data_IF_817500233215
#
_entry.id   IF_817500233215
#
_cell.length_a   1.000
_cell.length_b   1.000
_cell.length_c   1.000
_cell.angle_alpha   90.00
_cell.angle_beta   90.00
_cell.angle_gamma   90.00
#
_symmetry.space_group_name_H-M   'P 1'
#
loop_
_entity.id
_entity.type
_entity.pdbx_description
1 polymer ?
#
# COMPACT_ATOMS: atom_id res chain seq x y z
N UNK A 1 -3.48 12.25 2.16
CA UNK A 1 -4.05 10.46 1.90
C UNK A 1 -2.81 9.93 1.33
N UNK A 2 -2.76 8.00 1.94
CA UNK A 2 -1.86 7.15 1.79
C UNK A 2 -1.35 7.14 0.17
N UNK A 3 -0.21 6.53 0.12
CA UNK A 3 -0.01 5.86 -1.40
C UNK A 3 1.02 4.91 -0.76
N UNK A 4 0.10 3.37 -0.96
CA UNK A 4 0.80 2.13 -0.98
C UNK A 4 1.62 1.72 -2.31
N UNK A 5 2.83 2.14 -1.71
CA UNK A 5 3.84 1.41 -2.79
C UNK A 5 3.87 -0.21 -3.13
N UNK A 6 2.92 -0.42 -4.47
CA UNK A 6 3.31 -2.31 -4.36
C UNK A 6 3.94 -2.71 -5.73
N UNK A 7 4.73 -1.69 -6.62
CA UNK A 7 5.30 -1.49 -7.73
C UNK A 7 5.93 -3.05 -8.56
N UNK A 8 6.23 -3.75 -7.27
CA UNK A 8 7.03 -5.24 -7.21
C UNK A 8 5.66 -6.29 -7.68
N UNK A 9 4.21 -6.01 -7.42
CA UNK A 9 3.24 -6.60 -7.81
C UNK A 9 3.16 -7.67 -6.72
N UNK A 10 3.09 -7.53 -5.42
CA UNK A 10 2.90 -8.13 -4.26
C UNK A 10 1.29 -9.20 -4.31
N UNK A 11 0.98 -9.78 -4.26
CA UNK A 11 -0.41 -10.39 -4.48
C UNK A 11 -0.64 -11.30 -3.16
N UNK A 12 -1.28 -10.25 -2.51
CA UNK A 12 -1.71 -10.32 -0.92
C UNK A 12 -2.57 -11.38 -0.85
N UNK A 13 -3.41 -11.83 -1.96
CA UNK A 13 -4.28 -13.10 -2.06
C UNK A 13 -3.79 -14.38 -1.95
N UNK A 14 -2.55 -14.58 -2.78
CA UNK A 14 -1.58 -15.97 -2.51
C UNK A 14 -1.13 -15.82 -1.10
N UNK A 15 0.25 -14.48 -0.65
CA UNK A 15 0.61 -14.58 0.20
C UNK A 15 -0.31 -15.06 1.80
N UNK A 16 -1.23 -14.20 1.82
CA UNK A 16 -1.74 -14.55 3.12
C UNK A 16 -3.36 -15.69 2.74
N UNK A 17 -3.43 -16.27 1.91
CA UNK A 17 -4.44 -17.02 1.47
C UNK A 17 -5.88 -17.01 1.50
N UNK A 18 -5.82 -15.53 1.12
CA UNK A 18 -7.05 -14.61 1.46
C UNK A 18 -8.10 -15.08 1.21
N UNK A 19 -8.00 -15.60 0.21
CA UNK A 19 -9.29 -16.00 -0.40
C UNK A 19 -9.67 -17.41 0.42
N UNK A 20 -9.18 -17.34 0.90
CA UNK A 20 -9.98 -18.76 2.00
C UNK A 20 -10.22 -17.88 3.39
N UNK A 21 -9.92 -17.59 3.95
CA UNK A 21 -10.17 -16.38 5.00
C UNK A 21 -11.46 -15.05 5.03
N UNK A 22 -11.17 -14.31 3.88
CA UNK A 22 -11.73 -13.16 3.49
C UNK A 22 -13.35 -13.89 3.58
N UNK A 23 -13.42 -15.33 2.72
CA UNK A 23 -15.31 -15.66 2.87
C UNK A 23 -15.53 -16.11 4.74
N UNK A 24 -14.91 -16.51 5.12
CA UNK A 24 -15.49 -16.95 6.48
C UNK A 24 -15.67 -15.75 7.24
N UNK A 25 -14.58 -14.66 7.04
CA UNK A 25 -14.86 -13.49 8.40
C UNK A 25 -15.43 -12.06 7.60
N UNK A 26 -15.56 -12.18 6.44
CA UNK A 26 -16.03 -11.11 5.70
C UNK A 26 -15.18 -9.42 6.00
N UNK A 27 -13.93 -9.78 6.01
CA UNK A 27 -13.05 -8.54 6.36
C UNK A 27 -13.01 -8.31 4.35
N UNK A 28 -12.98 -6.96 4.19
CA UNK A 28 -12.13 -6.76 3.91
C UNK A 28 -10.69 -6.96 2.73
N UNK A 29 -10.87 -6.62 1.64
CA UNK A 29 -9.20 -7.32 1.22
C UNK A 29 -8.32 -6.70 1.74
N UNK A 30 -6.81 -7.26 1.89
CA UNK A 30 -5.84 -6.94 2.18
C UNK A 30 -5.05 -6.16 0.97
N UNK A 31 -4.95 -4.74 1.37
CA UNK A 31 -4.18 -3.92 0.26
C UNK A 31 -2.65 -3.43 0.80
N UNK A 32 -2.18 -3.64 2.13
CA UNK A 32 -0.59 -3.16 2.21
C UNK A 32 -0.68 -4.21 3.01
N UNK A 33 0.93 -4.38 3.03
CA UNK A 33 1.31 -4.77 4.64
C UNK A 33 2.75 -4.37 4.81
N UNK A 34 3.20 -4.66 5.90
CA UNK A 34 4.28 -3.71 6.18
C UNK A 34 4.71 -4.39 7.78
N UNK A 35 6.49 -5.02 7.14
CA UNK A 35 7.01 -5.66 8.65
C UNK A 35 7.49 -4.56 9.63
N UNK A 36 7.68 -5.18 10.44
CA UNK A 36 8.42 -4.28 11.81
C UNK A 36 10.04 -3.44 11.23
N UNK A 37 10.66 -4.38 10.31
CA UNK A 37 11.81 -3.99 9.99
C UNK A 37 12.21 -3.07 9.20
N UNK A 38 11.13 -2.96 8.41
CA UNK A 38 10.58 -1.87 7.56
C UNK A 38 9.98 -0.34 8.28
N UNK A 39 9.25 -0.88 9.38
CA UNK A 39 8.87 0.34 9.93
C UNK A 39 9.70 0.97 10.51
N UNK A 40 10.83 0.06 11.43
CA UNK A 40 11.81 1.16 11.90
C UNK A 40 12.91 1.33 11.20
N UNK A 41 12.90 1.16 9.47
CA UNK A 41 13.76 2.08 8.41
C UNK A 41 13.08 3.75 8.44
N UNK A 42 14.21 4.74 8.25
CA UNK A 42 13.87 5.93 8.41
C UNK A 42 13.20 6.25 7.09
N UNK A 43 13.29 5.61 6.00
CA UNK A 43 12.14 5.52 4.64
C UNK A 43 11.05 5.62 4.97
N UNK A 44 10.09 4.92 5.65
CA UNK A 44 8.77 4.57 6.17
C UNK A 44 8.26 5.03 7.38
N UNK A 45 9.11 6.20 7.66
CA UNK A 45 8.74 6.98 8.62
C UNK A 45 6.87 8.03 8.89
N UNK A 46 7.05 7.23 7.23
CA UNK A 46 4.84 7.66 7.29
C UNK A 46 4.27 7.11 7.65
N UNK A 47 4.77 5.81 7.98
CA UNK A 47 4.08 4.82 9.00
C UNK A 47 3.43 5.32 9.61
N UNK A 48 3.36 5.83 10.28
CA UNK A 48 2.78 6.83 11.77
C UNK A 48 1.24 7.54 11.69
N UNK A 49 1.75 7.68 10.03
CA UNK A 49 0.09 8.67 9.63
C UNK A 49 -1.02 7.36 9.30
N UNK A 50 -0.55 6.15 9.17
CA UNK A 50 -1.80 5.70 8.68
C UNK A 50 -2.82 5.07 9.80
N UNK A 51 -3.99 5.34 9.58
CA UNK A 51 -4.99 5.42 10.21
C UNK A 51 -6.60 4.93 9.50
N UNK A 52 -7.07 4.15 10.33
CA UNK A 52 -8.26 3.59 10.11
C UNK A 52 -9.01 4.85 9.38
N UNK A 53 -10.02 4.59 8.29
CA UNK A 53 -11.12 5.65 8.01
C UNK A 53 -10.12 6.75 6.95
N UNK A 54 -9.13 6.13 6.76
CA UNK A 54 -8.53 7.20 5.76
C UNK A 54 -8.45 6.43 4.36
N UNK A 55 -8.59 8.03 3.25
CA UNK A 55 -8.15 7.14 2.29
C UNK A 55 -6.62 6.98 1.72
N UNK A 56 -6.64 5.45 0.85
CA UNK A 56 -5.23 4.96 0.49
C UNK A 56 -5.07 4.72 -1.12
N UNK A 57 -4.15 4.81 -1.75
CA UNK A 57 -4.10 4.50 -3.35
C UNK A 57 -3.03 3.58 -3.37
N UNK A 58 -3.53 2.06 -3.63
CA UNK A 58 -2.34 1.31 -3.98
C UNK A 58 -1.81 1.52 -5.31
N UNK A 59 -0.47 2.06 -5.48
CA UNK A 59 0.79 1.78 -6.73
C UNK A 59 1.01 0.73 -7.19
N UNK A 60 -0.22 0.14 -8.24
CA UNK A 60 0.63 -1.41 -8.89
C UNK A 60 1.68 -0.72 -10.06
N UNK A 61 2.69 -2.21 -9.82
CA UNK A 61 3.93 -1.68 -11.05
C UNK A 61 3.71 -3.20 -12.02
N UNK A 62 2.60 -3.60 -12.56
CA UNK A 62 1.94 -4.38 -13.37
C UNK A 62 1.70 -4.46 -15.02
N UNK A 63 1.65 -4.67 -16.09
CA UNK A 63 1.49 -4.19 -17.23
C UNK A 63 0.43 -3.69 -17.60
N UNK A 64 -0.82 -3.94 -16.61
CA UNK A 64 -2.27 -2.97 -16.34
C UNK A 64 -2.33 -2.41 -14.99
N UNK A 65 -1.53 -1.15 -15.41
CA UNK A 65 -2.07 -0.13 -13.67
C UNK A 65 -3.18 0.46 -13.90
N UNK A 66 -3.70 -0.91 -12.93
CA UNK A 66 -4.91 -0.05 -12.06
C UNK A 66 -4.45 0.24 -10.62
N UNK A 67 -5.25 1.58 -10.83
CA UNK A 67 -4.76 2.21 -9.30
C UNK A 67 -6.42 2.28 -8.76
N UNK A 68 -5.99 1.66 -7.73
CA UNK A 68 -7.72 1.26 -6.89
C UNK A 68 -7.38 2.08 -5.36
N UNK A 69 -7.99 3.45 -5.61
CA UNK A 69 -8.18 4.22 -4.54
C UNK A 69 -9.46 3.23 -3.31
N UNK A 70 -8.68 3.50 -1.83
CA UNK A 70 -9.51 2.49 -1.02
C UNK A 70 -9.94 3.56 0.01
N UNK A 71 -10.77 2.99 1.25
CA UNK A 71 -10.63 3.75 2.31
C UNK A 71 -10.03 2.69 3.41
N UNK A 72 -9.14 2.83 4.16
CA UNK A 72 -8.72 1.90 5.01
C UNK A 72 -9.91 1.73 6.42
N UNK A 73 -10.03 0.44 6.25
CA UNK A 73 -10.91 0.00 7.30
C UNK A 73 -10.47 -1.43 8.25
N UNK A 74 -9.36 -1.71 8.23
CA UNK A 74 -9.13 -2.21 9.34
C UNK A 74 -7.07 -2.01 9.23
N UNK A 75 -6.16 -2.18 10.55
CA UNK A 75 -5.06 -2.23 10.71
C UNK A 75 -4.81 -3.60 11.39
N UNK A 76 -4.04 -4.73 11.06
CA UNK A 76 -3.67 -5.69 11.53
C UNK A 76 -2.34 -6.08 12.35
N UNK A 77 -2.04 -6.40 13.47
CA UNK A 77 -0.90 -6.83 13.71
C UNK A 77 -0.53 -7.96 12.98
N UNK A 78 0.35 -8.92 12.77
CA UNK A 78 0.48 -10.04 12.18
C UNK A 78 1.97 -10.55 12.46
N UNK A 79 2.04 -12.22 13.01
CA UNK A 79 3.04 -12.51 13.64
C UNK A 79 3.32 -13.80 12.99
N UNK A 80 4.56 -14.05 11.97
CA UNK A 80 4.59 -15.06 11.51
C UNK A 80 5.85 -15.84 12.56
N UNK A 81 4.77 -16.72 13.22
CA UNK A 81 5.65 -17.60 13.86
C UNK A 81 6.96 -18.73 13.51
N UNK A 82 7.00 -18.61 11.98
CA UNK A 82 7.96 -19.40 11.14
C UNK A 82 8.82 -18.52 11.25
N UNK A 83 8.61 -17.14 10.48
CA UNK A 83 9.87 -16.14 10.36
C UNK A 83 9.89 -15.57 11.39
N UNK A 84 9.53 -15.79 12.35
CA UNK A 84 9.58 -14.69 13.84
C UNK A 84 9.51 -13.51 13.48
N UNK A 85 8.50 -13.08 12.16
CA UNK A 85 8.70 -11.54 11.80
C UNK A 85 7.52 -11.25 12.24
N UNK A 86 7.53 -9.70 12.71
CA UNK A 86 6.41 -9.41 12.81
C UNK A 86 5.69 -7.84 11.97
N UNK A 87 4.50 -7.93 12.14
CA UNK A 87 3.99 -6.52 11.23
C UNK A 87 2.74 -6.34 11.20
N UNK A 88 2.54 -5.49 10.32
CA UNK A 88 0.84 -5.23 10.37
C UNK A 88 0.26 -5.40 9.08
N UNK A 89 -1.12 -5.47 8.59
CA UNK A 89 -1.73 -5.87 7.53
C UNK A 89 -2.49 -4.75 7.72
N UNK A 90 -2.92 -3.88 6.12
CA UNK A 90 -4.03 -2.77 6.16
C UNK A 90 -4.71 -3.30 4.68
N UNK A 91 -6.41 -3.15 5.35
CA UNK A 91 -7.26 -3.73 4.73
C UNK A 91 -8.00 -2.77 4.38
N UNK A 92 -8.45 -2.27 3.73
CA UNK A 92 -9.60 -1.61 2.91
C UNK A 92 -10.49 -1.49 1.54
N UNK A 93 -11.89 -1.20 2.16
CA UNK A 93 -12.79 -1.43 0.75
C UNK A 93 -12.62 -0.39 -0.57
N UNK A 94 -12.83 -0.99 -1.58
CA UNK A 94 -13.19 -0.29 -2.80
C UNK A 94 -13.43 0.94 -2.97
N UNK A 95 -12.96 2.26 -2.53
CA UNK A 95 -14.24 3.80 -2.93
C UNK A 95 -14.16 3.66 -4.10
N UNK A 96 -12.80 3.57 -5.45
CA UNK A 96 -12.99 3.89 -6.75
C UNK A 96 -11.42 2.86 -7.64
N UNK A 97 -12.04 2.83 -8.84
CA UNK A 97 -10.80 2.21 -9.72
C UNK A 97 -10.74 3.05 -10.78
N UNK A 98 -9.38 3.80 -10.82
CA UNK A 98 -8.81 4.70 -12.07
C UNK A 98 -8.10 3.18 -12.90
N UNK A 99 -8.90 3.05 -14.00
CA UNK A 99 -8.45 2.50 -15.29
C UNK A 99 -7.86 3.54 -15.97
N UNK A 100 -5.88 3.47 -15.47
CA UNK A 100 -4.83 4.35 -16.44
C UNK A 100 -4.43 3.11 -17.12
N UNK A 101 -4.68 3.52 -18.39
CA UNK A 101 -4.06 3.15 -19.50
C UNK A 101 -2.42 3.66 -19.74
N UNK A 102 -2.17 2.56 -19.55
CA UNK A 102 -0.64 3.02 -19.90
C UNK A 102 0.63 2.25 -19.37
N UNK A 103 1.71 2.85 -18.89
CA UNK A 103 2.87 2.28 -18.93
C UNK A 103 3.53 2.99 -17.46
N UNK A 104 4.99 2.92 -16.97
CA UNK A 104 5.20 2.75 -15.72
C UNK A 104 5.05 4.64 -15.66
N UNK A 105 5.10 5.38 -16.57
CA UNK A 105 5.39 6.88 -16.90
C UNK A 105 3.97 7.61 -16.43
N UNK A 106 2.59 6.56 -16.08
CA UNK A 106 1.00 6.95 -16.04
C UNK A 106 1.41 7.54 -14.14
N UNK A 107 2.57 6.17 -13.53
CA UNK A 107 2.37 6.23 -12.53
C UNK A 107 3.04 7.30 -11.50
N UNK A 108 3.86 7.86 -12.55
CA UNK A 108 5.26 9.06 -12.43
C UNK A 108 4.29 10.05 -12.48
N UNK A 109 3.06 9.83 -13.42
CA UNK A 109 1.79 11.42 -13.88
C UNK A 109 1.19 11.59 -12.22
N UNK A 110 0.70 10.55 -12.05
CA UNK A 110 -0.35 10.33 -11.12
C UNK A 110 0.51 10.82 -9.66
N UNK A 111 1.51 10.57 -9.76
CA UNK A 111 2.62 11.09 -8.20
C UNK A 111 3.33 12.33 -8.47
N UNK A 112 3.14 12.96 -9.94
CA UNK A 112 3.60 14.16 -10.04
C UNK A 112 3.27 15.25 -9.29
N UNK A 113 1.95 15.42 -8.86
CA UNK A 113 1.30 16.48 -8.15
C UNK A 113 1.31 16.22 -6.61
N UNK A 114 1.96 15.04 -6.55
CA UNK A 114 2.45 14.58 -5.33
C UNK A 114 3.66 14.83 -4.36
N UNK A 115 3.79 16.20 -4.11
CA UNK A 115 5.12 16.73 -3.17
C UNK A 115 5.38 15.92 -2.05
N UNK A 116 6.38 15.16 -1.96
CA UNK A 116 7.28 14.48 -0.91
C UNK A 116 8.57 14.31 -1.27
N UNK A 117 9.15 14.44 -0.12
CA UNK A 117 10.68 14.13 -0.28
C UNK A 117 10.96 12.89 -0.30
N UNK A 118 10.34 11.75 -0.22
CA UNK A 118 11.01 10.44 -0.36
C UNK A 118 10.47 10.43 -2.27
N UNK A 119 9.93 10.78 -2.58
CA UNK A 119 9.52 11.20 -4.18
C UNK A 119 10.42 11.43 -5.33
N UNK A 120 10.79 11.30 -6.12
CA UNK A 120 11.94 11.63 -7.61
C UNK A 120 11.16 11.46 -8.46
N UNK A 121 10.89 12.73 -9.40
CA UNK A 121 10.03 12.32 -10.62
C UNK A 121 8.82 11.95 -10.58
N UNK A 122 8.09 11.64 -9.81
CA UNK A 122 6.70 10.51 -9.52
C UNK A 122 7.14 9.40 -9.02
N UNK A 123 8.64 8.99 -8.78
CA UNK A 123 8.49 7.65 -8.53
C UNK A 123 9.39 7.66 -7.01
N UNK A 124 8.61 6.29 -6.17
CA UNK A 124 9.52 6.04 -4.61
C UNK A 124 10.59 5.85 -4.86
N UNK A 125 11.88 6.41 -3.93
CA UNK A 125 12.84 5.95 -3.38
C UNK A 125 13.09 4.96 -2.88
N UNK A 126 14.41 4.07 -3.13
CA UNK A 126 14.74 2.84 -2.82
C UNK A 126 14.42 2.70 -1.52
N UNK A 127 13.28 1.29 -1.13
CA UNK A 127 13.27 0.88 -0.11
C UNK A 127 11.85 1.91 1.06
N UNK A 128 11.52 2.43 -0.08
CA UNK A 128 10.08 3.21 0.42
C UNK A 128 8.74 2.51 0.20
N UNK A 129 8.27 2.22 0.83
CA UNK A 129 7.19 1.09 1.15
C UNK A 129 5.91 2.35 1.15
N UNK A 130 5.64 3.41 1.16
CA UNK A 130 4.78 3.92 1.67
C UNK A 130 5.28 5.40 1.51
N UNK A 131 4.01 6.45 1.30
CA UNK A 131 4.14 7.99 1.73
C UNK A 131 2.79 8.37 2.41
N UNK A 132 2.91 9.49 2.72
CA UNK A 132 1.69 10.30 3.31
C UNK A 132 1.64 11.57 2.34
N UNK A 133 0.61 12.53 2.03
CA UNK A 133 0.85 12.95 1.35
C UNK A 133 -0.43 14.29 2.02
N UNK A 134 -0.22 13.98 3.87
CA UNK A 134 -0.66 14.89 4.53
C UNK A 134 0.66 15.81 4.98
N UNK A 135 0.49 17.31 4.63
CA UNK A 135 0.98 18.45 4.48
C UNK A 135 2.40 18.32 5.11
N UNK A 136 3.23 18.20 4.00
CA UNK A 136 4.53 18.84 3.81
C UNK A 136 5.27 20.20 4.13
#
# INVERSE_FOLDING_TARGET
MIYFNNLQGRDYKSVYNETVKSRDQGDDPIIFDLHDTQIANAMNHDWQYVTKGQMAMVVQGDKKLNSTVYKITKIERIEDAITQSSGYLVRGAVISKLAVKGSRYDISFMLQGVSHKRLTDGCFQRGVNLISAADY
#
